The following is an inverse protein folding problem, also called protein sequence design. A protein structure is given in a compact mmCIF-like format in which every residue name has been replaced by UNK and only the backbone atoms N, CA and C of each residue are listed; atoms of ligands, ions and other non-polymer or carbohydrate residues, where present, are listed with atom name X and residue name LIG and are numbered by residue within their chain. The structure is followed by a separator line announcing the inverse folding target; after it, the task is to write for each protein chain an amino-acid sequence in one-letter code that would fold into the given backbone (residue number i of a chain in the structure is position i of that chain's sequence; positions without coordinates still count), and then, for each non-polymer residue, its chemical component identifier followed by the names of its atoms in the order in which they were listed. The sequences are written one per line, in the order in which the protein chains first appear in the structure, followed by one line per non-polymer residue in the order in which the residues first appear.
data_IF_480975014640
#
_entry.id   IF_480975014640
#
_cell.length_a   1.000
_cell.length_b   1.000
_cell.length_c   1.000
_cell.angle_alpha   90.00
_cell.angle_beta   90.00
_cell.angle_gamma   90.00
#
_symmetry.space_group_name_H-M   'P 1'
#
loop_
_entity.id
_entity.type
_entity.pdbx_description
1 polymer ?
#
# COMPACT_ATOMS: atom_id res chain seq x y z
N UNK A 1 -14.37 11.56 -5.70
CA UNK A 1 -15.15 10.36 -4.81
C UNK A 1 -14.56 10.42 -3.13
N UNK A 2 -15.04 10.51 -2.49
CA UNK A 2 -14.94 11.11 -1.04
C UNK A 2 -15.24 9.48 -0.58
N UNK A 3 -13.97 9.05 0.18
CA UNK A 3 -13.82 7.85 0.76
C UNK A 3 -14.88 7.45 1.79
N UNK A 4 -15.08 6.60 2.07
CA UNK A 4 -15.53 6.40 3.36
C UNK A 4 -14.92 6.81 4.93
N UNK A 5 -15.43 7.62 5.71
CA UNK A 5 -14.60 7.97 7.16
C UNK A 5 -14.46 6.39 7.91
N UNK A 6 -12.96 6.79 8.64
CA UNK A 6 -12.59 5.68 9.79
C UNK A 6 -12.54 6.75 11.02
N UNK A 7 -13.18 6.48 12.24
CA UNK A 7 -13.56 7.92 13.42
C UNK A 7 -12.25 6.97 14.51
N UNK A 8 -11.53 7.56 14.76
CA UNK A 8 -10.69 7.15 15.83
C UNK A 8 -11.04 7.93 17.41
N UNK A 9 -11.06 6.55 18.38
CA UNK A 9 -11.20 7.06 19.67
C UNK A 9 -10.44 8.40 20.09
N UNK A 10 -11.07 8.97 21.15
CA UNK A 10 -9.81 10.30 21.95
C UNK A 10 -8.93 9.89 22.63
N UNK A 11 -7.78 10.68 21.40
CA UNK A 11 -6.27 10.86 22.34
C UNK A 11 -5.69 9.11 21.55
N UNK A 12 -6.55 8.65 20.76
CA UNK A 12 -5.55 7.73 19.50
C UNK A 12 -4.95 8.46 18.38
N UNK A 13 -5.08 9.52 18.16
CA UNK A 13 -4.67 9.90 16.96
C UNK A 13 -3.30 10.86 17.39
N UNK A 14 -2.69 10.66 18.77
CA UNK A 14 -1.48 10.99 18.78
C UNK A 14 -0.03 10.53 18.30
N UNK A 15 -0.10 8.90 18.08
CA UNK A 15 0.96 8.49 17.40
C UNK A 15 0.75 8.66 16.03
N UNK A 16 -0.30 8.82 15.43
CA UNK A 16 -0.35 9.41 13.91
C UNK A 16 0.08 10.62 13.56
N UNK A 17 -0.29 11.89 14.45
CA UNK A 17 0.64 12.56 14.56
C UNK A 17 1.95 12.74 14.68
N UNK A 18 2.95 12.10 15.44
CA UNK A 18 3.98 11.75 15.34
C UNK A 18 4.65 11.25 14.64
N UNK A 19 3.73 10.66 13.39
CA UNK A 19 4.28 10.23 12.28
C UNK A 19 3.82 9.37 11.96
N UNK A 20 3.30 8.05 12.91
CA UNK A 20 2.84 6.17 12.57
C UNK A 20 2.19 6.48 11.67
N UNK A 21 2.14 5.53 10.63
CA UNK A 21 1.18 4.92 9.84
C UNK A 21 -0.01 4.23 10.46
N UNK A 22 0.51 2.76 11.20
CA UNK A 22 -0.39 1.87 11.76
C UNK A 22 -1.49 2.36 12.99
N UNK A 23 -3.00 2.10 12.48
CA UNK A 23 -4.15 1.91 13.46
C UNK A 23 -4.24 1.01 13.66
N UNK A 24 -4.82 0.45 14.92
CA UNK A 24 -4.46 -0.78 15.60
C UNK A 24 -6.28 -0.67 15.66
N UNK A 25 -7.00 -2.00 15.40
CA UNK A 25 -8.53 -2.08 15.72
C UNK A 25 -9.04 -1.78 17.01
N UNK A 26 -8.02 -1.52 18.83
CA UNK A 26 -8.49 -1.21 19.50
C UNK A 26 -8.64 0.27 19.48
N UNK A 27 -7.97 0.97 18.54
CA UNK A 27 -7.66 2.66 18.51
C UNK A 27 -8.87 3.09 17.76
N UNK A 28 -9.86 2.52 16.51
CA UNK A 28 -10.95 3.13 16.40
C UNK A 28 -12.34 2.69 16.60
N UNK A 29 -13.05 3.90 17.12
CA UNK A 29 -14.23 4.33 17.55
C UNK A 29 -15.30 3.68 16.60
N UNK A 30 -15.67 2.23 17.41
CA UNK A 30 -16.72 1.09 16.74
C UNK A 30 -17.67 1.56 16.82
N UNK A 31 -18.39 2.76 17.69
CA UNK A 31 -19.27 2.92 17.66
C UNK A 31 -20.06 3.68 16.60
N UNK A 32 -19.30 4.60 16.39
CA UNK A 32 -19.27 5.78 15.22
C UNK A 32 -18.97 4.97 13.93
N UNK A 33 -17.91 4.00 14.02
CA UNK A 33 -17.41 3.45 12.80
C UNK A 33 -17.28 2.04 12.62
N UNK A 34 -17.69 1.52 13.02
CA UNK A 34 -17.90 -0.73 12.76
C UNK A 34 -17.08 -0.80 11.93
N UNK A 35 -15.86 -1.34 12.17
CA UNK A 35 -15.40 -1.69 11.34
C UNK A 35 -16.12 -2.81 10.10
N UNK A 36 -16.70 -3.66 10.79
CA UNK A 36 -17.68 -4.60 9.89
C UNK A 36 -17.96 -4.35 8.74
N UNK A 37 -18.79 -2.64 8.43
CA UNK A 37 -19.01 -1.84 7.57
C UNK A 37 -17.77 -1.86 6.32
N UNK A 38 -16.94 -2.22 6.45
CA UNK A 38 -15.52 -1.97 5.53
C UNK A 38 -15.26 -3.36 4.94
N UNK A 39 -15.28 -3.13 3.38
CA UNK A 39 -14.37 -4.62 3.08
C UNK A 39 -12.72 -4.38 3.39
N UNK A 40 -12.36 -5.39 2.75
CA UNK A 40 -11.09 -6.36 3.34
C UNK A 40 -10.43 -5.24 2.52
N UNK A 41 -9.50 -4.20 2.49
CA UNK A 41 -8.50 -3.25 1.17
C UNK A 41 -8.95 -2.07 1.39
N UNK A 42 -10.54 -1.72 1.80
CA UNK A 42 -11.02 -0.38 1.59
C UNK A 42 -10.20 0.67 1.68
N UNK A 43 -10.53 1.46 0.34
CA UNK A 43 -9.95 2.87 1.21
C UNK A 43 -10.65 3.89 1.73
N UNK A 44 -10.14 4.54 3.02
CA UNK A 44 -10.95 5.37 3.61
C UNK A 44 -10.13 6.91 3.86
N UNK A 45 -11.07 7.70 4.70
CA UNK A 45 -10.45 8.89 5.24
C UNK A 45 -10.33 8.48 6.76
N UNK A 46 -9.43 8.44 7.01
CA UNK A 46 -8.78 8.83 8.87
C UNK A 46 -9.52 10.00 9.40
N UNK A 47 -9.98 10.21 10.46
CA UNK A 47 -10.35 11.33 11.15
C UNK A 47 -10.25 11.20 12.41
N UNK A 48 -9.91 11.93 13.63
CA UNK A 48 -10.12 12.06 14.64
C UNK A 48 -11.15 11.68 15.16
N UNK A 49 -11.35 12.01 16.93
CA UNK A 49 -12.34 12.47 17.53
C UNK A 49 -13.48 13.57 17.63
N UNK A 50 -12.58 14.40 17.00
CA UNK A 50 -13.34 15.91 16.77
C UNK A 50 -13.31 15.94 15.29
N UNK A 51 -14.03 14.76 14.29
CA UNK A 51 -13.35 14.82 13.26
C UNK A 51 -12.51 15.58 12.43
N UNK A 52 -11.21 15.79 12.73
CA UNK A 52 -10.36 16.81 11.86
C UNK A 52 -9.35 15.07 10.94
N UNK A 53 -9.82 16.16 10.20
CA UNK A 53 -8.33 14.67 9.09
C UNK A 53 -7.05 14.82 9.08
N UNK A 54 -6.66 13.16 9.79
CA UNK A 54 -5.83 12.41 10.08
C UNK A 54 -5.01 12.39 8.87
N UNK A 55 -5.71 11.72 7.52
CA UNK A 55 -5.32 11.28 6.31
C UNK A 55 -5.48 10.16 5.57
N UNK A 56 -5.32 9.58 4.53
CA UNK A 56 -5.88 8.77 3.83
C UNK A 56 -5.25 7.39 4.02
N UNK A 57 -5.74 6.20 4.21
CA UNK A 57 -5.60 5.11 4.47
C UNK A 57 -6.54 3.88 3.70
N UNK A 58 -5.93 2.28 3.33
CA UNK A 58 -7.08 1.95 3.64
C UNK A 58 -6.83 0.73 4.83
N UNK A 59 -7.93 -0.12 5.31
CA UNK A 59 -8.74 -0.61 6.03
C UNK A 59 -8.85 -2.22 6.07
N UNK A 60 -8.18 -2.98 6.63
CA UNK A 60 -8.86 -4.47 6.67
C UNK A 60 -9.36 -4.51 8.23
N UNK A 61 -11.06 -5.09 7.99
CA UNK A 61 -11.29 -4.89 9.65
C UNK A 61 -11.12 -6.22 10.10
N UNK A 62 -10.41 -7.17 9.72
CA UNK A 62 -10.21 -8.68 9.72
C UNK A 62 -9.05 -8.50 10.72
N UNK A 63 -7.76 -7.58 11.03
CA UNK A 63 -6.78 -7.70 11.32
C UNK A 63 -6.71 -6.59 12.55
N UNK A 64 -5.32 -6.87 13.35
CA UNK A 64 -4.93 -6.13 14.36
C UNK A 64 -4.29 -4.87 14.16
N UNK A 65 -3.81 -4.39 12.53
CA UNK A 65 -3.14 -3.37 12.31
C UNK A 65 -4.87 -3.12 11.32
N UNK A 66 -5.98 -2.77 11.69
CA UNK A 66 -6.85 -2.14 11.29
C UNK A 66 -6.70 -1.45 10.00
N UNK A 67 -6.02 -0.30 9.76
CA UNK A 67 -5.97 0.40 8.62
C UNK A 67 -4.51 0.97 8.37
N UNK A 68 -4.01 1.49 7.53
CA UNK A 68 -2.58 1.91 7.30
C UNK A 68 -2.40 2.95 6.45
N UNK A 69 -2.28 4.36 6.83
CA UNK A 69 -1.80 5.85 6.48
C UNK A 69 -1.17 5.38 5.37
N UNK A 70 -1.39 6.13 3.79
CA UNK A 70 -0.49 5.77 2.64
C UNK A 70 -0.75 7.85 2.52
N UNK A 71 -1.31 8.48 2.65
CA UNK A 71 -1.26 10.24 2.42
C UNK A 71 -1.31 10.82 3.50
N UNK A 72 -1.08 11.91 3.74
CA UNK A 72 -1.53 13.23 5.04
C UNK A 72 -2.18 14.44 4.14
N UNK A 73 -2.28 14.39 3.37
CA UNK A 73 -2.53 15.71 2.31
C UNK A 73 -3.93 15.25 2.08
N UNK A 74 -4.97 16.03 2.05
CA UNK A 74 -6.12 15.70 1.92
C UNK A 74 -6.85 15.98 -0.05
N UNK A 75 -6.07 16.76 -0.18
CA UNK A 75 -6.23 17.04 -1.77
C UNK A 75 -5.73 15.75 -2.44
N UNK A 76 -4.65 14.93 -2.50
CA UNK A 76 -4.32 13.46 -2.74
C UNK A 76 -4.95 12.64 -2.09
N UNK A 77 -5.81 11.91 -2.17
CA UNK A 77 -6.71 10.32 -2.16
C UNK A 77 -5.86 9.35 -2.59
N UNK A 78 -6.14 8.24 -1.83
CA UNK A 78 -5.47 6.80 -2.47
C UNK A 78 -6.05 6.24 -3.88
N UNK A 79 -5.40 7.36 -4.93
CA UNK A 79 -5.84 6.07 -6.23
C UNK A 79 -4.19 6.15 -7.10
N UNK A 80 -4.86 5.68 -8.19
CA UNK A 80 -3.67 5.70 -9.50
C UNK A 80 -2.39 6.53 -9.58
N UNK A 81 -2.47 7.98 -9.38
CA UNK A 81 -1.91 9.19 -9.52
C UNK A 81 -0.93 9.25 -8.20
N UNK A 82 -1.28 8.88 -6.98
CA UNK A 82 -0.69 8.99 -5.94
C UNK A 82 0.38 7.62 -5.92
N UNK A 83 0.23 6.43 -6.54
CA UNK A 83 0.65 5.42 -6.34
C UNK A 83 1.90 5.46 -7.85
N UNK A 84 1.70 6.09 -8.86
CA UNK A 84 2.70 7.23 -9.57
C UNK A 84 3.68 7.57 -9.08
N UNK A 85 2.82 8.67 -8.00
CA UNK A 85 3.89 9.65 -7.50
C UNK A 85 4.73 9.31 -6.33
N UNK A 86 4.22 7.92 -6.00
CA UNK A 86 5.60 7.20 -4.38
C UNK A 86 6.38 6.50 -5.52
N UNK A 87 5.94 5.79 -6.61
CA UNK A 87 7.10 5.02 -7.56
C UNK A 87 8.46 5.94 -7.93
N UNK A 88 7.54 7.20 -8.43
CA UNK A 88 8.81 8.01 -9.10
C UNK A 88 9.66 8.82 -7.53
N UNK A 89 9.36 8.77 -6.98
CA UNK A 89 10.19 9.67 -5.54
C UNK A 89 11.27 8.09 -5.39
N UNK A 90 10.45 6.75 -5.08
CA UNK A 90 11.48 5.64 -4.66
C UNK A 90 12.63 5.84 -5.98
N UNK A 91 11.91 5.49 -7.55
CA UNK A 91 12.97 5.38 -8.43
C UNK A 91 13.81 6.78 -8.32
N UNK A 92 13.88 7.96 -8.22
CA UNK A 92 14.63 8.89 -8.11
C UNK A 92 15.62 9.06 -6.72
N UNK A 93 15.47 8.16 -6.01
CA UNK A 93 16.31 8.22 -4.70
C UNK A 93 16.76 6.86 -5.35
N UNK A 94 16.57 5.62 -5.51
CA UNK A 94 17.48 4.94 -6.19
C UNK A 94 18.22 4.69 -7.21
N UNK A 95 17.91 5.71 -7.97
CA UNK A 95 18.90 5.90 -9.29
C UNK A 95 19.92 6.84 -8.65
N UNK A 96 19.91 7.31 -7.52
CA UNK A 96 20.94 8.16 -7.24
C UNK A 96 22.43 7.10 -6.39
N UNK A 97 21.32 6.07 -5.71
CA UNK A 97 21.79 5.19 -4.98
C UNK A 97 22.86 3.95 -5.50
N UNK A 98 22.69 3.63 -6.84
CA UNK A 98 22.81 2.43 -7.44
C UNK A 98 22.82 2.59 -8.78
N UNK A 99 23.87 2.37 -9.40
CA UNK A 99 24.48 2.37 -10.52
C UNK A 99 23.45 1.26 -11.50
N UNK A 100 22.81 0.59 -11.00
CA UNK A 100 22.91 -0.72 -12.14
C UNK A 100 21.26 -0.87 -11.51
N UNK A 101 19.95 -1.32 -12.24
CA UNK A 101 18.54 -1.32 -11.84
C UNK A 101 18.70 -2.42 -11.50
N UNK A 102 19.39 -3.25 -10.35
CA UNK A 102 18.87 -4.04 -9.16
C UNK A 102 19.16 -3.83 -8.05
N UNK A 103 17.51 -3.36 -7.54
CA UNK A 103 17.76 -2.99 -6.25
C UNK A 103 16.27 -2.79 -5.53
N UNK A 104 15.72 -3.39 -4.65
CA UNK A 104 14.49 -3.24 -4.20
C UNK A 104 14.07 -1.50 -4.17
N UNK A 105 13.28 -1.05 -5.31
CA UNK A 105 12.45 -0.16 -5.53
C UNK A 105 11.96 0.43 -4.71
N UNK A 106 10.82 -0.48 -4.20
CA UNK A 106 9.86 -0.27 -2.89
C UNK A 106 9.74 -0.85 -1.50
N UNK A 107 9.85 -0.22 -0.66
CA UNK A 107 9.62 -1.51 0.70
C UNK A 107 8.87 -0.59 1.70
N UNK A 108 7.40 -1.16 1.31
CA UNK A 108 6.38 -0.70 2.50
C UNK A 108 6.27 0.74 2.42
N UNK A 109 6.11 0.75 4.09
CA UNK A 109 6.19 2.14 4.58
C UNK A 109 7.26 3.03 4.54
N UNK A 110 8.18 2.49 4.37
CA UNK A 110 9.27 3.59 3.86
C UNK A 110 9.51 4.09 2.71
N UNK A 111 8.77 3.86 1.62
CA UNK A 111 8.73 4.53 0.76
C UNK A 111 6.70 4.89 0.13
N UNK A 112 6.19 5.09 1.25
CA UNK A 112 4.88 5.46 1.55
C UNK A 112 3.66 4.65 0.76
N UNK A 113 3.92 3.46 0.59
CA UNK A 113 3.11 2.39 0.12
C UNK A 113 2.96 1.53 0.64
N UNK A 114 2.56 0.89 2.67
CA UNK A 114 2.51 0.34 2.86
C UNK A 114 2.15 -1.03 2.24
N UNK A 115 2.94 -1.99 2.82
CA UNK A 115 2.39 -3.34 2.28
C UNK A 115 2.92 -3.38 1.33
N UNK A 116 3.28 -3.04 0.01
CA UNK A 116 3.62 -3.42 -1.40
C UNK A 116 5.31 -3.49 -0.87
N UNK A 117 6.29 -4.05 -1.85
CA UNK A 117 7.53 -4.61 -1.85
C UNK A 117 7.51 -4.85 -3.25
N UNK A 118 8.85 -4.26 -4.27
CA UNK A 118 8.69 -3.87 -5.74
C UNK A 118 10.70 -4.07 -5.62
N UNK A 119 10.78 -5.30 -6.25
CA UNK A 119 12.29 -4.99 -6.40
C UNK A 119 12.41 -5.92 -8.06
N UNK A 120 13.37 -4.57 -8.13
CA UNK A 120 13.65 -4.35 -10.02
C UNK A 120 15.01 -5.18 -10.25
N UNK A 121 15.65 -5.83 -11.32
CA UNK A 121 15.89 -6.32 -11.74
C UNK A 121 16.20 -6.09 -13.22
N UNK A 122 17.02 -5.58 -13.68
CA UNK A 122 17.18 -4.88 -15.02
C UNK A 122 15.65 -4.25 -15.23
N UNK A 123 15.11 -4.82 -16.11
CA UNK A 123 13.72 -4.90 -16.95
C UNK A 123 12.66 -5.67 -16.48
N UNK A 124 12.77 -6.42 -15.57
CA UNK A 124 11.68 -7.47 -14.69
C UNK A 124 11.59 -6.50 -13.36
N UNK A 125 10.46 -6.96 -13.12
CA UNK A 125 9.82 -6.08 -12.04
C UNK A 125 8.93 -6.97 -10.99
N UNK A 126 9.53 -7.51 -9.75
CA UNK A 126 9.16 -8.69 -8.60
C UNK A 126 8.20 -8.01 -7.90
N UNK A 127 6.57 -7.71 -7.70
CA UNK A 127 6.01 -7.45 -6.89
C UNK A 127 5.73 -8.65 -5.76
N UNK A 128 5.43 -7.55 -4.94
CA UNK A 128 4.85 -8.66 -3.60
C UNK A 128 3.44 -7.86 -2.85
N UNK A 129 2.34 -8.29 -2.87
CA UNK A 129 1.05 -7.46 -1.94
C UNK A 129 1.19 -8.02 -0.69
N UNK A 130 1.62 -7.72 0.52
CA UNK A 130 1.46 -8.00 1.62
C UNK A 130 0.36 -8.15 2.64
N UNK A 131 -0.57 -7.04 2.19
CA UNK A 131 -1.88 -6.60 2.62
C UNK A 131 -2.79 -6.50 1.82
N UNK A 132 -4.18 -6.63 2.40
CA UNK A 132 -5.52 -6.29 1.70
C UNK A 132 -5.65 -5.00 1.02
N UNK A 133 -5.02 -4.05 0.93
CA UNK A 133 -5.21 -3.11 0.47
C UNK A 133 -4.07 -2.58 -0.32
N UNK A 134 -3.11 -3.24 -0.73
CA UNK A 134 -2.28 -3.49 -2.10
C UNK A 134 -2.35 -4.32 -2.90
N UNK A 135 -3.16 -5.71 -2.43
CA UNK A 135 -3.77 -6.97 -2.75
C UNK A 135 -5.21 -5.81 -4.01
N UNK A 136 -5.84 -4.91 -3.14
CA UNK A 136 -6.92 -4.44 -4.11
C UNK A 136 -6.56 -3.62 -4.99
N UNK A 137 -5.32 -3.06 -4.42
CA UNK A 137 -5.18 -1.77 -5.86
C UNK A 137 -3.89 -2.67 -6.60
N UNK A 138 -3.87 -4.09 -7.08
CA UNK A 138 -2.83 -4.88 -7.76
C UNK A 138 -2.53 -4.07 -9.48
N UNK A 139 -3.84 -3.67 -9.76
CA UNK A 139 -4.10 -3.54 -11.35
C UNK A 139 -3.73 -2.04 -11.71
N UNK A 140 -4.21 -1.68 -10.61
CA UNK A 140 -3.39 0.25 -10.07
C UNK A 140 -1.32 0.08 -9.62
N UNK A 141 -1.51 -0.48 -9.77
CA UNK A 141 0.18 -0.68 -9.15
C UNK A 141 0.61 -1.26 -10.31
N UNK A 142 0.30 -2.57 -11.13
CA UNK A 142 0.66 -2.65 -12.44
C UNK A 142 0.89 -1.96 -13.45
N UNK A 143 -0.47 -0.95 -13.54
CA UNK A 143 -0.53 0.23 -14.14
C UNK A 143 0.70 1.57 -13.80
N UNK A 144 0.53 1.32 -12.78
CA UNK A 144 1.61 2.26 -12.13
C UNK A 144 3.52 1.91 -12.89
N UNK A 145 3.65 1.24 -12.26
CA UNK A 145 5.45 0.31 -12.75
C UNK A 145 5.69 0.41 -14.09
N UNK A 146 3.83 0.27 -15.10
CA UNK A 146 4.22 -0.11 -16.54
C UNK A 146 4.56 1.33 -16.69
N UNK A 147 3.95 2.25 -16.25
CA UNK A 147 4.03 3.70 -16.59
C UNK A 147 5.50 4.56 -15.97
N UNK A 148 6.05 4.05 -15.27
CA UNK A 148 7.05 4.94 -14.40
C UNK A 148 8.44 4.12 -15.17
N UNK A 149 8.96 2.37 -15.01
CA UNK A 149 9.64 1.89 -15.44
C UNK A 149 9.65 0.96 -16.89
N UNK A 150 8.41 1.29 -17.46
CA UNK A 150 8.10 0.32 -18.88
C UNK A 150 8.96 -0.99 -19.23
N UNK A 151 8.98 -1.56 -17.38
CA UNK A 151 9.58 -3.39 -18.12
C UNK A 151 8.66 -3.98 -18.78
N UNK A 152 9.48 -5.23 -19.06
CA UNK A 152 9.42 -6.13 -19.58
C UNK A 152 8.39 -7.08 -19.01
N UNK A 153 8.17 -7.38 -18.21
CA UNK A 153 7.66 -8.79 -16.96
C UNK A 153 7.56 -7.60 -15.79
N UNK A 154 5.87 -7.72 -15.24
CA UNK A 154 6.18 -7.70 -13.75
C UNK A 154 5.42 -9.20 -13.35
N UNK A 155 6.05 -9.06 -12.00
CA UNK A 155 5.73 -10.82 -11.77
C UNK A 155 5.49 -10.89 -10.36
N UNK A 156 4.36 -11.02 -9.98
CA UNK A 156 3.80 -11.19 -8.15
C UNK A 156 4.17 -12.72 -8.14
N UNK A 157 5.14 -12.06 -6.72
CA UNK A 157 5.13 -13.53 -6.04
C UNK A 157 4.85 -13.40 -4.41
N UNK A 158 2.93 -13.74 -4.41
CA UNK A 158 2.82 -13.37 -3.06
C UNK A 158 2.64 -15.13 -2.44
N UNK A 159 4.18 -15.22 -2.06
CA UNK A 159 3.62 -16.68 -1.15
C UNK A 159 4.52 -16.46 0.18
N UNK A 160 4.32 -14.81 0.71
CA UNK A 160 4.96 -15.13 2.04
C UNK A 160 3.81 -15.29 2.67
N UNK A 161 4.02 -15.95 4.01
CA UNK A 161 2.99 -16.43 5.05
C UNK A 161 2.42 -14.89 5.61
N UNK A 162 2.88 -14.13 5.84
CA UNK A 162 2.46 -12.83 5.97
C UNK A 162 1.21 -12.32 5.73
N UNK A 163 0.78 -12.84 4.15
CA UNK A 163 -0.54 -12.39 3.83
C UNK A 163 -1.66 -13.35 4.39
N UNK A 164 -1.76 -14.88 4.99
CA UNK A 164 -2.31 -15.48 5.46
C UNK A 164 -2.96 -14.46 6.87
N UNK A 165 -2.38 -13.50 7.45
CA UNK A 165 -2.84 -12.74 8.55
C UNK A 165 -3.67 -11.38 8.08
N UNK A 166 -3.32 -11.13 6.62
CA UNK A 166 -4.50 -10.56 6.20
C UNK A 166 -5.56 -11.05 5.18
N UNK A 167 -5.68 -12.58 5.37
CA UNK A 167 -6.85 -13.02 5.17
C UNK A 167 -6.83 -13.60 3.78
N UNK A 168 -5.25 -13.45 3.21
CA UNK A 168 -5.03 -13.39 1.48
C UNK A 168 -4.47 -14.76 1.42
N UNK A 169 -4.90 -15.42 0.19
CA UNK A 169 -4.17 -16.72 -0.33
C UNK A 169 -2.86 -16.82 -0.77
N UNK A 170 -2.05 -17.61 -0.97
CA UNK A 170 -0.54 -17.34 -1.95
C UNK A 170 -0.78 -17.67 -2.98
N UNK A 171 -0.27 -16.80 -4.21
CA UNK A 171 -0.28 -16.51 -5.23
C UNK A 171 1.06 -16.37 -5.94
N UNK A 172 1.17 -17.08 -7.25
CA UNK A 172 2.07 -16.43 -8.04
C UNK A 172 1.65 -16.70 -9.27
N UNK A 173 1.73 -15.07 -10.20
CA UNK A 173 1.09 -14.88 -11.24
C UNK A 173 2.22 -13.44 -11.98
N UNK A 174 1.92 -13.97 -13.23
CA UNK A 174 2.36 -13.01 -14.27
C UNK A 174 1.38 -11.91 -14.82
N UNK A 175 2.10 -10.50 -14.31
CA UNK A 175 1.26 -9.17 -15.29
C UNK A 175 2.33 -8.68 -16.44
N UNK A 176 1.49 -8.72 -17.71
CA UNK A 176 1.88 -8.66 -19.02
C UNK A 176 2.47 -9.74 -19.30
N UNK A 177 2.39 -9.74 -21.01
CA UNK A 177 2.85 -10.77 -21.52
C UNK A 177 4.83 -11.00 -22.12
N UNK A 178 5.65 -10.57 -21.36
CA UNK A 178 6.69 -11.08 -21.55
C UNK A 178 7.79 -12.27 -20.66
N UNK A 179 8.36 -13.19 -21.35
CA UNK A 179 8.59 -14.49 -21.01
C UNK A 179 10.00 -13.78 -19.91
N UNK A 180 9.83 -14.18 -18.79
CA UNK A 180 10.79 -13.86 -17.67
C UNK A 180 12.04 -14.93 -17.73
N UNK A 181 12.66 -14.63 -17.93
CA UNK A 181 14.18 -15.10 -17.63
C UNK A 181 13.79 -16.48 -16.86
N UNK A 182 14.40 -17.84 -17.06
CA UNK A 182 14.39 -18.88 -16.18
C UNK A 182 15.10 -18.33 -15.15
N UNK A 183 16.55 -17.42 -15.19
CA UNK A 183 17.13 -16.91 -14.18
C UNK A 183 17.22 -15.61 -14.32
N UNK A 184 17.33 -15.28 -13.03
CA UNK A 184 17.26 -13.83 -12.89
C UNK A 184 18.60 -13.32 -11.84
#
# INVERSE_FOLDING_TARGET
MTHPVLKLKRGEDRRLRAGHLWIFSNEVDTAATPLTQFEPGAAVQVVSDKDQFLGHAYVNPRTLIAARIVGRDPAYPLDASLIVHRLRIALALRERLYREPYYRLVFGESDGLPGLVLDRYGDVVVAQSGTAGIDRLRTDIESAVNKVLHPRAVVWKNDSGARELEGLSADVAMAGGGAVPEEI
#
